data_IF_158306746809
#
_entry.id   IF_158306746809
#
_cell.length_a   1.000
_cell.length_b   1.000
_cell.length_c   1.000
_cell.angle_alpha   90.00
_cell.angle_beta   90.00
_cell.angle_gamma   90.00
#
_symmetry.space_group_name_H-M   'P 1'
#
loop_
_entity.id
_entity.type
_entity.pdbx_description
1 polymer ?
#
# COMPACT_ATOMS: atom_id res chain seq x y z
N UNK A 1 28.88 6.86 1.31
CA UNK A 1 28.15 5.54 1.74
C UNK A 1 28.80 4.84 -0.09
N UNK A 2 29.29 3.49 0.19
CA UNK A 2 29.49 3.09 -0.80
C UNK A 2 28.99 1.04 -0.71
N UNK A 3 28.03 0.80 -1.04
CA UNK A 3 27.08 0.06 -0.16
C UNK A 3 25.88 -0.85 -1.45
N UNK A 4 25.54 -1.88 -1.27
CA UNK A 4 24.48 -2.04 -1.88
C UNK A 4 23.03 -2.00 -1.32
N UNK A 5 22.08 -1.64 -1.47
CA UNK A 5 20.91 -1.92 -0.90
C UNK A 5 19.84 -2.14 -1.94
N UNK A 6 19.24 -3.34 -0.98
CA UNK A 6 17.81 -3.88 -1.42
C UNK A 6 16.94 -3.61 -0.63
N UNK A 7 15.68 -3.04 -1.48
CA UNK A 7 14.54 -2.75 -0.41
C UNK A 7 13.87 -3.89 -0.91
N UNK A 8 12.91 -4.40 -0.03
CA UNK A 8 11.61 -5.86 -0.30
C UNK A 8 10.43 -5.03 0.39
N UNK A 9 9.57 -5.04 -0.74
CA UNK A 9 8.30 -4.82 -0.17
C UNK A 9 7.34 -6.01 0.14
N UNK A 10 6.98 -6.00 0.98
CA UNK A 10 5.93 -7.62 1.31
C UNK A 10 4.63 -7.51 0.44
N UNK A 11 3.92 -8.64 -0.72
CA UNK A 11 2.70 -8.66 -0.96
C UNK A 11 2.27 -10.03 -0.79
N UNK A 12 1.71 -9.77 0.03
CA UNK A 12 0.78 -10.96 0.11
C UNK A 12 -0.59 -10.29 0.03
N UNK A 13 -1.30 -9.33 0.10
CA UNK A 13 -2.27 -8.88 -0.54
C UNK A 13 -1.98 -7.91 -1.18
N UNK A 14 -2.45 -7.62 -2.65
CA UNK A 14 -2.11 -6.91 -3.46
C UNK A 14 -3.16 -5.56 -4.01
N UNK A 15 -2.88 -4.56 -4.08
CA UNK A 15 -3.53 -3.36 -4.82
C UNK A 15 -2.74 -3.08 -5.74
N UNK A 16 -3.01 -3.51 -6.89
CA UNK A 16 -2.00 -3.59 -7.93
C UNK A 16 -1.83 -2.08 -8.74
N UNK A 17 -3.23 -0.82 -7.94
CA UNK A 17 -3.41 0.51 -8.25
C UNK A 17 -2.79 1.29 -7.59
N UNK A 18 -2.27 0.77 -6.28
CA UNK A 18 -1.48 1.70 -4.97
C UNK A 18 -0.34 1.70 -5.74
N UNK A 19 0.45 2.74 -5.29
CA UNK A 19 1.44 2.90 -5.51
C UNK A 19 2.64 3.47 -4.30
N UNK A 20 3.96 3.34 -4.05
CA UNK A 20 4.67 3.54 -2.95
C UNK A 20 5.69 4.21 -3.23
N UNK A 21 6.09 5.65 -2.92
CA UNK A 21 7.20 6.24 -2.53
C UNK A 21 8.23 6.12 -1.41
N UNK A 22 9.32 5.27 -1.42
CA UNK A 22 10.28 5.79 -0.80
C UNK A 22 11.49 7.08 -0.98
N UNK A 23 11.19 8.00 -0.05
CA UNK A 23 11.97 9.03 0.43
C UNK A 23 13.08 8.60 1.02
N UNK A 24 14.67 8.75 0.66
CA UNK A 24 15.54 8.38 1.33
C UNK A 24 16.81 9.75 1.54
N UNK A 25 16.56 10.17 3.06
CA UNK A 25 17.06 11.00 3.35
C UNK A 25 18.31 10.55 4.58
N UNK A 26 19.00 11.72 4.26
CA UNK A 26 20.23 11.70 5.55
C UNK A 26 20.01 13.07 5.97
N UNK A 27 20.30 13.12 7.79
CA UNK A 27 20.67 14.20 7.99
C UNK A 27 22.33 14.85 8.50
N UNK A 28 22.46 15.55 9.03
CA UNK A 28 23.83 16.21 9.21
C UNK A 28 24.74 15.72 10.16
N UNK A 29 23.76 14.63 11.12
CA UNK A 29 24.72 13.79 11.92
C UNK A 29 24.80 12.11 11.71
N UNK A 30 23.90 12.04 10.55
CA UNK A 30 24.96 10.65 9.90
C UNK A 30 23.63 10.21 9.84
N UNK A 31 22.34 9.89 10.04
CA UNK A 31 21.45 8.86 10.17
C UNK A 31 19.77 9.00 8.70
N UNK A 32 19.66 7.79 8.67
CA UNK A 32 18.58 7.67 7.59
C UNK A 32 17.41 7.69 7.88
N UNK A 33 16.64 8.26 7.18
CA UNK A 33 15.10 8.41 7.71
C UNK A 33 14.28 7.69 5.95
N UNK A 34 13.61 6.74 6.14
CA UNK A 34 13.14 6.47 5.05
C UNK A 34 11.67 7.22 5.26
N UNK A 35 11.11 7.98 4.43
CA UNK A 35 9.95 8.52 4.44
C UNK A 35 9.04 7.47 3.61
N UNK A 36 8.17 7.08 3.84
CA UNK A 36 7.02 5.94 2.80
C UNK A 36 5.73 6.35 2.81
N UNK A 37 5.55 7.06 1.54
CA UNK A 37 4.19 7.47 1.19
C UNK A 37 3.49 6.95 0.57
N UNK A 38 2.08 6.39 0.55
CA UNK A 38 0.87 5.81 -0.35
C UNK A 38 0.68 6.69 -1.16
N UNK A 39 0.55 6.58 -2.29
CA UNK A 39 -0.27 6.99 -3.88
C UNK A 39 -1.45 6.26 -4.08
N UNK A 40 -2.16 6.90 -3.55
CA UNK A 40 -4.08 5.91 -3.86
C UNK A 40 -4.68 7.03 -4.62
N UNK A 41 -5.50 6.29 -5.69
CA UNK A 41 -6.43 6.85 -5.82
C UNK A 41 -7.90 7.10 -4.76
N UNK A 42 -8.82 8.30 -4.84
CA UNK A 42 -9.97 8.17 -3.61
C UNK A 42 -10.97 7.51 -3.86
N UNK A 43 -10.75 6.43 -4.66
CA UNK A 43 -12.03 5.04 -5.12
C UNK A 43 -11.81 4.49 -3.84
N UNK A 44 -13.40 4.52 -2.80
CA UNK A 44 -13.96 3.10 -2.00
C UNK A 44 -13.64 2.10 -1.97
N UNK A 45 -13.85 1.18 -1.42
CA UNK A 45 -14.25 -0.29 -2.02
C UNK A 45 -15.51 -0.84 -2.38
N UNK A 46 -16.71 -0.32 -2.37
CA UNK A 46 -17.62 0.11 -3.46
C UNK A 46 -17.85 0.72 -4.43
N UNK A 47 -18.28 0.27 -5.46
CA UNK A 47 -18.49 0.96 -6.61
C UNK A 47 -19.51 1.26 -7.04
N UNK A 48 -20.91 1.22 -6.96
CA UNK A 48 -22.47 1.38 -7.00
C UNK A 48 -22.89 0.62 -8.32
N UNK A 49 -22.89 1.49 -9.05
CA UNK A 49 -23.41 1.52 -10.80
C UNK A 49 -22.17 1.82 -11.73
N UNK A 50 -20.89 2.49 -11.35
CA UNK A 50 -19.53 2.60 -12.01
C UNK A 50 -19.64 3.90 -12.88
N UNK A 51 -20.64 5.02 -12.72
CA UNK A 51 -21.23 5.72 -13.38
C UNK A 51 -19.98 7.18 -13.40
N UNK A 52 -19.86 7.49 -12.09
CA UNK A 52 -18.76 8.25 -12.03
C UNK A 52 -17.19 8.12 -11.81
N UNK A 53 -16.74 9.16 -12.11
CA UNK A 53 -14.99 8.97 -11.67
C UNK A 53 -14.64 8.18 -10.76
N UNK A 54 -15.15 8.68 -9.32
CA UNK A 54 -15.15 7.46 -8.54
C UNK A 54 -15.32 6.17 -8.20
N UNK A 55 -16.48 5.85 -8.85
CA UNK A 55 -17.23 4.54 -8.67
C UNK A 55 -16.34 3.88 -9.71
N UNK A 56 -15.88 4.41 -10.63
CA UNK A 56 -14.89 3.42 -11.74
C UNK A 56 -13.49 3.05 -11.34
N UNK A 57 -13.40 4.20 -10.05
CA UNK A 57 -11.91 3.89 -9.78
C UNK A 57 -11.69 3.13 -8.69
N UNK A 58 -13.42 2.96 -7.78
CA UNK A 58 -13.91 2.17 -6.75
C UNK A 58 -13.66 0.36 -7.57
N UNK A 59 -14.41 0.54 -8.78
CA UNK A 59 -14.50 -0.67 -9.20
C UNK A 59 -13.09 -1.28 -9.97
N UNK A 60 -12.35 -0.53 -10.16
CA UNK A 60 -10.82 -0.79 -10.87
C UNK A 60 -10.16 -1.51 -9.64
N UNK A 61 -10.14 -1.13 -8.35
CA UNK A 61 -9.77 -1.47 -7.41
C UNK A 61 -10.14 -2.69 -6.76
N UNK A 62 -11.49 -3.37 -6.88
CA UNK A 62 -11.84 -4.52 -6.57
C UNK A 62 -11.27 -5.30 -7.92
N UNK A 63 -11.21 -5.24 -9.57
CA UNK A 63 -10.86 -6.28 -10.37
C UNK A 63 -9.66 -5.94 -9.82
N UNK A 64 -8.60 -5.47 -9.76
CA UNK A 64 -7.27 -5.38 -9.40
C UNK A 64 -6.51 -6.30 -8.77
N UNK A 65 -7.72 -6.32 -7.47
CA UNK A 65 -7.27 -7.27 -5.71
C UNK A 65 -6.64 -8.64 -6.21
N UNK A 66 -5.76 -8.87 -6.34
CA UNK A 66 -4.79 -10.03 -6.28
C UNK A 66 -4.84 -10.85 -4.78
N UNK A 67 -5.80 -11.10 -4.18
CA UNK A 67 -6.07 -11.46 -3.00
C UNK A 67 -7.53 -12.61 -2.63
N UNK A 68 -6.71 -13.80 -3.96
CA UNK A 68 -7.23 -15.38 -3.70
C UNK A 68 -7.96 -15.35 -2.64
N UNK A 69 -7.36 -15.57 -1.41
CA UNK A 69 -7.57 -16.53 -0.03
C UNK A 69 -9.00 -15.81 0.72
N UNK A 70 -9.11 -14.15 -0.32
CA UNK A 70 -10.39 -13.63 0.60
C UNK A 70 -11.26 -13.74 0.10
N UNK A 71 -11.75 -14.49 -1.14
CA UNK A 71 -12.92 -14.54 -1.96
C UNK A 71 -14.21 -15.37 -1.58
N UNK A 72 -14.91 -14.68 -1.42
CA UNK A 72 -16.17 -15.41 -0.55
C UNK A 72 -16.40 -16.64 -1.19
N UNK A 73 -16.49 -16.78 -2.35
CA UNK A 73 -16.69 -18.32 -3.05
C UNK A 73 -15.74 -19.61 -3.26
N UNK A 74 -14.50 -19.14 -2.30
CA UNK A 74 -13.50 -20.04 -2.00
C UNK A 74 -13.74 -20.32 -0.56
N UNK A 75 -14.61 -19.93 0.17
CA UNK A 75 -14.84 -20.17 1.51
C UNK A 75 -13.84 -19.22 2.45
N UNK A 76 -13.76 -17.98 2.22
CA UNK A 76 -12.99 -17.07 2.78
C UNK A 76 -13.71 -16.68 4.51
N UNK A 77 -12.63 -16.81 5.06
CA UNK A 77 -13.37 -16.35 6.73
C UNK A 77 -13.64 -14.96 7.30
N UNK A 78 -13.05 -13.90 6.15
CA UNK A 78 -12.55 -12.96 6.52
C UNK A 78 -13.44 -11.47 4.92
N UNK A 79 -13.26 -10.88 5.36
CA UNK A 79 -13.79 -9.50 4.08
C UNK A 79 -12.34 -9.12 3.65
N UNK A 80 -12.25 -8.96 2.04
CA UNK A 80 -10.98 -8.34 1.49
C UNK A 80 -10.44 -7.70 1.85
N UNK A 81 -11.58 -6.04 2.91
CA UNK A 81 -10.81 -5.07 3.77
C UNK A 81 -9.84 -5.29 4.93
N UNK A 82 -10.25 -6.50 5.71
CA UNK A 82 -9.92 -6.82 6.67
C UNK A 82 -7.93 -6.65 6.97
N UNK A 83 -7.07 -6.50 5.96
CA UNK A 83 -5.82 -6.73 5.97
C UNK A 83 -5.66 -5.51 5.20
N UNK A 84 -5.99 -4.20 4.85
CA UNK A 84 -5.61 -3.27 3.95
C UNK A 84 -5.27 -1.86 4.69
N UNK A 85 -4.81 -2.37 6.45
CA UNK A 85 -3.97 -1.69 7.16
C UNK A 85 -4.78 0.02 7.56
N UNK A 86 -4.83 0.52 8.95
CA UNK A 86 -5.28 1.36 9.37
C UNK A 86 -4.96 3.01 8.44
N UNK A 87 -5.39 3.70 8.41
CA UNK A 87 -4.69 5.06 7.69
C UNK A 87 -3.68 5.74 8.89
N UNK A 88 -3.50 5.12 9.91
CA UNK A 88 -2.41 5.43 10.57
C UNK A 88 -0.96 4.41 10.18
N UNK A 89 -1.14 3.06 9.68
CA UNK A 89 -0.21 2.12 9.57
C UNK A 89 0.28 3.08 7.66
N UNK A 90 -0.26 4.23 7.07
CA UNK A 90 0.56 4.84 5.88
C UNK A 90 1.11 6.06 6.33
N UNK A 91 2.23 6.32 5.34
CA UNK A 91 2.77 7.01 5.45
C UNK A 91 3.55 7.23 6.80
N UNK A 92 4.54 6.74 6.55
CA UNK A 92 5.42 6.79 8.39
C UNK A 92 6.95 6.46 7.77
N UNK A 93 7.82 7.25 8.58
CA UNK A 93 9.27 7.41 8.88
C UNK A 93 9.87 6.74 9.64
N UNK A 94 10.77 5.71 9.19
CA UNK A 94 11.52 4.89 9.63
C UNK A 94 12.65 5.56 9.93
N UNK A 95 13.35 5.11 10.91
CA UNK A 95 15.04 5.62 11.42
C UNK A 95 15.65 4.74 11.28
N UNK A 96 16.66 4.94 10.76
CA UNK A 96 18.49 4.01 10.87
C UNK A 96 19.06 4.90 11.64
N UNK A 97 19.63 4.41 12.65
CA UNK A 97 20.62 5.42 13.49
C UNK A 97 22.01 4.89 12.74
N UNK A 98 22.89 5.89 12.59
CA UNK A 98 23.84 5.69 12.50
C UNK A 98 24.64 5.05 13.41
N UNK A 99 25.56 3.69 12.80
CA UNK A 99 26.45 2.76 14.02
C UNK A 99 27.29 3.69 14.45
#
# INVERSE_FOLDING_TARGET
>A
MRGFWQIETASHADWPQQSRTIEIVRDATGDIYFGLSIVDHAGGSGYGDAKSPLEIAALSRVLSANIWQKRAELGANHDVNWWCGRASDRNVILKINKR
#
